data_IF_655856729183
#
_entry.id   IF_655856729183
#
_cell.length_a   1.000
_cell.length_b   1.000
_cell.length_c   1.000
_cell.angle_alpha   90.00
_cell.angle_beta   90.00
_cell.angle_gamma   90.00
#
_symmetry.space_group_name_H-M   'P 1'
#
loop_
_entity.id
_entity.type
_entity.pdbx_description
1 polymer ?
#
# COMPACT_ATOMS: atom_id res chain seq x y z
N UNK A 1 -8.89 -0.68 19.31
CA UNK A 1 -9.54 0.52 18.83
C UNK A 1 -8.81 1.41 19.00
N UNK A 2 -7.81 2.24 19.24
CA UNK A 2 -6.61 2.79 19.51
C UNK A 2 -6.73 3.92 18.39
N UNK A 3 -6.96 4.91 18.58
CA UNK A 3 -6.52 5.98 17.52
C UNK A 3 -5.02 5.56 16.75
N UNK A 4 -5.11 5.76 15.53
CA UNK A 4 -3.54 4.79 14.69
C UNK A 4 -2.43 5.95 14.96
N UNK A 5 -2.67 7.02 15.62
CA UNK A 5 -1.63 7.69 15.94
C UNK A 5 -0.90 7.49 17.18
N UNK A 6 -1.47 6.62 18.11
CA UNK A 6 -0.95 5.86 19.12
C UNK A 6 0.37 5.06 18.54
N UNK A 7 0.21 4.71 17.49
CA UNK A 7 1.39 3.82 16.27
C UNK A 7 2.34 4.63 15.62
N UNK A 8 1.43 5.58 15.11
CA UNK A 8 2.68 6.50 14.35
C UNK A 8 2.57 8.10 14.65
N UNK A 9 2.79 8.40 16.06
CA UNK A 9 3.13 10.30 15.94
C UNK A 9 2.97 10.73 15.20
N UNK A 10 4.13 11.01 14.18
CA UNK A 10 4.51 11.61 13.45
C UNK A 10 3.21 11.44 12.18
N UNK A 11 1.78 10.91 11.98
CA UNK A 11 1.45 11.00 11.11
C UNK A 11 0.48 11.76 11.54
N UNK A 12 0.03 12.60 10.32
CA UNK A 12 -0.96 13.57 10.23
C UNK A 12 -2.32 13.32 9.05
N UNK A 13 -3.49 13.71 9.49
CA UNK A 13 -4.13 13.57 8.38
C UNK A 13 -5.22 15.17 8.21
N UNK A 14 -5.96 15.15 7.49
CA UNK A 14 -5.91 16.92 6.73
C UNK A 14 -6.48 17.37 7.91
N UNK A 15 -7.77 17.39 9.17
CA UNK A 15 -7.76 17.79 10.12
C UNK A 15 -7.71 17.07 11.89
N UNK A 16 -7.35 17.69 12.84
CA UNK A 16 -7.87 17.33 13.75
C UNK A 16 -8.44 16.27 14.16
N UNK A 17 -10.19 16.32 13.82
CA UNK A 17 -10.81 15.36 14.07
C UNK A 17 -10.34 14.00 13.68
N UNK A 18 -9.97 14.14 12.01
CA UNK A 18 -9.30 12.80 11.41
C UNK A 18 -8.36 11.91 12.56
N UNK A 19 -7.11 12.78 12.98
CA UNK A 19 -6.05 12.90 13.98
C UNK A 19 -6.31 12.34 15.38
N UNK A 20 -7.42 12.25 15.34
CA UNK A 20 -8.28 11.89 17.26
C UNK A 20 -8.88 10.93 16.98
N UNK A 21 -10.05 10.18 15.70
CA UNK A 21 -10.19 9.44 15.71
C UNK A 21 -10.28 8.29 14.79
N UNK A 22 -9.10 8.29 13.78
CA UNK A 22 -9.41 7.47 12.92
C UNK A 22 -8.44 6.29 13.47
N UNK A 23 -8.84 5.27 13.51
CA UNK A 23 -8.78 4.21 14.14
C UNK A 23 -7.52 2.91 12.92
N UNK A 24 -6.67 1.98 13.47
CA UNK A 24 -6.00 0.90 12.32
C UNK A 24 -7.57 0.17 11.60
N UNK A 25 -8.14 -0.14 12.30
CA UNK A 25 -9.97 -0.45 11.75
C UNK A 25 -10.82 -0.16 10.87
N UNK A 26 -10.72 1.51 11.27
CA UNK A 26 -10.76 2.47 9.51
C UNK A 26 -9.92 2.29 8.42
N UNK A 27 -8.89 1.85 8.88
CA UNK A 27 -7.55 1.67 7.76
C UNK A 27 -8.07 0.33 6.90
N UNK A 28 -7.98 -0.90 7.62
CA UNK A 28 -8.29 -2.33 7.06
C UNK A 28 -9.81 -1.79 6.32
N UNK A 29 -11.17 -1.20 6.52
CA UNK A 29 -12.29 -1.15 6.50
C UNK A 29 -12.20 -0.05 5.26
N UNK A 30 -11.21 0.47 4.85
CA UNK A 30 -11.69 1.79 3.81
C UNK A 30 -12.61 3.08 4.37
N UNK A 31 -12.49 3.13 5.44
CA UNK A 31 -13.81 3.91 6.31
C UNK A 31 -13.40 5.22 6.86
N UNK A 32 -12.67 5.85 6.32
CA UNK A 32 -11.12 6.86 7.28
C UNK A 32 -12.40 7.95 6.29
N UNK A 33 -13.23 8.14 5.40
CA UNK A 33 -13.38 9.11 4.56
C UNK A 33 -12.88 9.76 3.99
N UNK A 34 -11.69 9.81 3.60
CA UNK A 34 -10.72 9.90 2.56
C UNK A 34 -10.81 9.27 1.15
N UNK A 35 -10.84 9.64 -0.01
CA UNK A 35 -11.33 8.91 -1.36
C UNK A 35 -9.67 8.59 -1.88
N UNK A 36 -9.85 8.12 -3.02
CA UNK A 36 -8.63 7.40 -3.74
C UNK A 36 -7.48 8.79 -3.94
N UNK A 37 -6.73 8.77 -3.72
CA UNK A 37 -5.11 9.49 -4.28
C UNK A 37 -4.38 8.93 -5.05
N UNK A 38 -4.26 8.11 -5.75
CA UNK A 38 -3.64 7.53 -6.69
C UNK A 38 -2.30 8.55 -7.38
N UNK A 39 -2.65 8.98 -7.74
CA UNK A 39 -1.64 10.25 -8.76
C UNK A 39 -0.89 10.49 -7.67
N UNK A 40 -1.20 10.81 -6.44
CA UNK A 40 -0.74 11.30 -5.04
C UNK A 40 0.69 10.59 -5.63
N UNK A 41 0.90 9.04 -5.73
CA UNK A 41 2.27 8.11 -5.58
C UNK A 41 2.76 8.01 -6.50
N UNK A 42 1.39 7.78 -7.58
CA UNK A 42 2.13 7.46 -8.95
C UNK A 42 2.29 8.18 -9.86
N UNK A 43 2.02 9.49 -9.92
CA UNK A 43 2.47 10.59 -10.56
C UNK A 43 3.98 11.43 -9.97
N UNK A 44 4.01 11.19 -8.85
CA UNK A 44 4.98 11.48 -8.09
C UNK A 44 5.35 10.60 -6.91
N UNK A 45 6.49 9.82 -7.47
CA UNK A 45 6.79 8.94 -6.41
C UNK A 45 8.16 9.48 -5.88
N UNK A 46 8.20 8.44 -4.67
CA UNK A 46 8.97 8.51 -3.91
C UNK A 46 9.96 7.23 -3.40
N UNK A 47 11.19 7.02 -3.29
CA UNK A 47 11.20 6.12 -2.38
C UNK A 47 11.21 5.85 -1.24
N UNK A 48 11.04 7.06 -0.50
CA UNK A 48 10.59 6.73 1.31
C UNK A 48 9.26 6.75 1.53
N UNK A 49 9.12 5.95 2.13
CA UNK A 49 7.31 5.80 3.16
C UNK A 49 6.92 6.76 3.68
N UNK A 50 7.76 7.38 4.54
CA UNK A 50 8.02 8.78 5.64
C UNK A 50 7.50 9.98 4.43
N UNK A 51 8.00 9.71 3.45
CA UNK A 51 7.60 10.80 2.26
C UNK A 51 6.28 10.96 1.73
N UNK A 52 6.01 9.77 1.81
CA UNK A 52 4.56 9.29 1.19
C UNK A 52 3.64 9.62 2.01
N UNK A 53 3.74 9.05 3.39
CA UNK A 53 3.06 9.27 4.45
C UNK A 53 2.67 10.57 4.86
N UNK A 54 4.08 11.22 4.81
CA UNK A 54 3.22 12.93 5.24
C UNK A 54 2.68 13.46 4.15
N UNK A 55 2.53 13.02 2.92
CA UNK A 55 1.36 13.69 1.76
C UNK A 55 -0.47 13.15 2.60
N UNK A 56 -0.80 12.55 3.34
CA UNK A 56 -1.71 12.09 3.98
C UNK A 56 -2.45 13.14 4.74
N UNK A 57 -1.64 14.00 5.12
CA UNK A 57 -2.11 15.58 5.52
C UNK A 57 -2.93 16.39 4.66
N UNK A 58 -2.26 15.96 3.02
CA UNK A 58 -3.19 16.97 2.37
C UNK A 58 -4.25 16.58 1.43
N UNK A 59 -4.59 15.19 2.13
CA UNK A 59 -5.99 14.49 1.34
C UNK A 59 -7.41 14.93 1.91
N UNK A 60 -8.00 15.77 1.75
CA UNK A 60 -9.28 16.35 1.67
C UNK A 60 -10.32 14.94 1.70
N UNK A 61 -10.94 14.88 2.65
CA UNK A 61 -12.01 14.55 3.08
C UNK A 61 -13.03 14.78 2.23
N UNK A 62 -14.06 13.41 1.83
CA UNK A 62 -15.68 13.90 1.10
C UNK A 62 -16.39 13.17 1.39
N UNK A 63 -16.30 12.19 3.05
CA UNK A 63 -17.28 11.68 4.20
C UNK A 63 -16.86 12.21 5.34
N UNK A 64 -17.50 12.17 6.55
CA UNK A 64 -17.25 12.02 7.69
C UNK A 64 -16.67 10.50 8.19
N UNK A 65 -15.89 10.47 8.60
CA UNK A 65 -15.02 9.11 9.22
C UNK A 65 -16.36 7.78 9.72
N UNK A 66 -16.33 7.05 8.69
CA UNK A 66 -17.35 5.82 8.99
C UNK A 66 -18.49 5.84 7.82
N UNK A 67 -18.74 7.14 7.58
CA UNK A 67 -19.91 7.49 7.21
C UNK A 67 -20.20 6.27 5.58
N UNK A 68 -18.78 6.40 4.81
CA UNK A 68 -18.72 6.01 3.44
C UNK A 68 -17.45 4.77 3.25
N UNK A 69 -17.83 3.59 2.55
CA UNK A 69 -16.36 3.25 2.31
C UNK A 69 -15.78 3.84 0.97
N UNK A 70 -14.14 4.10 0.92
CA UNK A 70 -13.47 4.74 -0.43
C UNK A 70 -12.07 4.14 -0.15
N UNK A 71 -12.28 3.47 -1.65
CA UNK A 71 -10.71 2.76 -1.40
C UNK A 71 -9.75 3.93 -1.50
N UNK A 72 -8.55 3.54 -0.89
CA UNK A 72 -7.28 4.62 -0.75
C UNK A 72 -6.20 3.53 -0.33
N UNK A 73 -5.21 3.63 -1.25
CA UNK A 73 -3.81 2.92 -0.94
C UNK A 73 -2.94 3.47 -0.11
N UNK A 74 -3.18 4.40 0.48
CA UNK A 74 -2.33 5.03 1.71
C UNK A 74 -2.72 4.29 3.07
N UNK A 75 -3.89 4.06 2.86
CA UNK A 75 -4.55 3.04 4.14
C UNK A 75 -3.45 2.03 4.45
N UNK A 76 -3.30 0.69 3.19
CA UNK A 76 -2.82 0.18 3.00
C UNK A 76 -1.13 0.11 3.66
N UNK A 77 -0.67 1.33 3.07
CA UNK A 77 0.80 2.26 2.76
C UNK A 77 1.49 2.10 4.77
N UNK A 78 0.26 2.57 5.52
CA UNK A 78 -0.36 3.01 7.01
C UNK A 78 -0.13 1.97 7.54
N UNK A 79 -0.90 0.78 7.53
CA UNK A 79 -0.85 -0.77 7.76
C UNK A 79 0.55 -1.31 7.85
N UNK A 80 1.05 -1.22 6.83
CA UNK A 80 2.71 -1.81 6.61
C UNK A 80 3.41 -1.37 7.52
N UNK A 81 3.43 0.42 7.55
CA UNK A 81 4.60 1.07 8.79
C UNK A 81 3.47 0.27 9.99
N UNK A 82 2.45 0.57 9.86
CA UNK A 82 2.33 0.27 11.93
C UNK A 82 2.86 -1.22 12.12
N UNK A 83 2.66 -2.13 11.09
CA UNK A 83 3.11 -3.58 11.43
C UNK A 83 4.73 -3.32 11.76
N UNK A 84 5.21 -2.60 10.32
CA UNK A 84 7.04 -2.36 10.97
C UNK A 84 6.91 -2.02 12.58
N UNK A 85 6.29 -0.67 12.76
CA UNK A 85 7.00 -0.26 14.38
C UNK A 85 6.69 -1.05 15.47
N UNK A 86 5.54 -2.06 15.34
CA UNK A 86 4.66 -2.60 15.93
C UNK A 86 6.26 -3.87 16.02
N UNK A 87 6.51 -4.62 15.56
CA UNK A 87 7.19 -5.84 15.22
C UNK A 87 8.77 -5.84 15.27
N UNK A 88 9.48 -4.12 14.80
CA UNK A 88 10.62 -3.92 14.27
C UNK A 88 11.19 -4.62 13.59
N UNK A 89 10.28 -4.69 12.51
CA UNK A 89 10.79 -5.87 11.40
C UNK A 89 10.02 -5.14 9.83
N UNK A 90 10.88 -5.59 8.85
CA UNK A 90 10.52 -4.56 7.68
C UNK A 90 8.92 -5.58 7.31
N UNK A 91 8.05 -4.92 6.30
CA UNK A 91 6.72 -5.44 6.37
C UNK A 91 7.08 -6.53 5.27
N UNK A 92 7.86 -6.66 4.98
CA UNK A 92 8.01 -7.97 3.79
C UNK A 92 8.58 -9.03 4.69
N UNK A 93 9.33 -8.69 5.77
CA UNK A 93 10.11 -9.73 6.53
C UNK A 93 8.64 -10.49 7.12
N UNK A 94 7.73 -9.26 8.19
CA UNK A 94 5.97 -9.96 8.34
C UNK A 94 5.51 -10.78 7.62
N UNK A 95 5.56 -10.33 6.28
CA UNK A 95 4.85 -11.31 5.40
C UNK A 95 5.37 -12.71 5.05
N UNK A 96 6.89 -12.36 4.97
CA UNK A 96 6.96 -13.64 4.40
C UNK A 96 7.44 -14.34 5.85
N UNK A 97 7.49 -14.05 7.14
CA UNK A 97 7.67 -14.82 8.09
C UNK A 97 6.23 -15.95 8.55
N UNK A 98 5.42 -14.68 8.29
CA UNK A 98 3.94 -14.89 8.72
C UNK A 98 3.36 -15.86 7.66
N UNK A 99 3.29 -15.22 6.46
CA UNK A 99 2.28 -16.12 5.26
C UNK A 99 3.35 -16.94 4.78
N UNK A 100 4.10 -16.07 3.93
CA UNK A 100 4.99 -17.07 2.75
C UNK A 100 5.93 -18.50 3.47
N UNK A 101 6.15 -18.20 3.98
CA UNK A 101 6.86 -19.42 4.94
C UNK A 101 6.40 -20.98 5.04
N UNK A 102 4.84 -20.46 6.11
CA UNK A 102 4.09 -21.15 6.58
C UNK A 102 3.43 -21.84 5.57
N UNK A 103 3.41 -21.63 3.66
CA UNK A 103 1.92 -21.66 3.28
C UNK A 103 2.96 -22.31 2.08
N UNK A 104 4.30 -22.34 2.26
CA UNK A 104 5.55 -23.05 1.66
C UNK A 104 5.74 -22.02 -0.10
N UNK A 105 5.22 -20.67 0.35
CA UNK A 105 5.21 -19.82 -0.93
C UNK A 105 6.54 -18.94 -1.24
N UNK A 106 7.40 -20.18 -2.06
CA UNK A 106 9.08 -19.72 -2.51
C UNK A 106 9.39 -18.99 -3.65
N UNK A 107 8.09 -18.47 -4.52
CA UNK A 107 8.22 -17.84 -5.52
C UNK A 107 7.90 -16.50 -5.32
N UNK A 108 7.36 -16.34 -4.62
CA UNK A 108 6.49 -14.87 -3.80
C UNK A 108 7.33 -14.03 -3.81
N UNK A 109 7.41 -13.05 -4.02
CA UNK A 109 8.50 -11.79 -3.68
C UNK A 109 7.70 -10.44 -3.46
N UNK A 110 8.23 -9.30 -3.44
CA UNK A 110 8.07 -8.31 -3.19
C UNK A 110 8.99 -7.31 -4.38
N UNK A 111 9.68 -7.49 -5.18
CA UNK A 111 10.62 -6.97 -5.81
C UNK A 111 9.94 -6.74 -7.65
N UNK A 112 10.36 -6.21 -8.28
CA UNK A 112 10.49 -5.84 -9.64
C UNK A 112 11.50 -6.37 -10.26
N UNK A 113 12.35 -6.53 -9.64
CA UNK A 113 13.78 -7.28 -10.13
C UNK A 113 13.84 -8.96 -9.90
N UNK A 114 13.42 -9.28 -8.93
CA UNK A 114 13.19 -10.57 -8.70
C UNK A 114 12.06 -11.00 -9.67
N UNK A 115 10.99 -10.43 -9.94
CA UNK A 115 9.99 -10.75 -10.83
C UNK A 115 11.02 -10.85 -11.96
N UNK A 116 11.41 -9.79 -12.47
CA UNK A 116 12.19 -9.67 -13.95
C UNK A 116 13.21 -10.68 -13.99
N UNK A 117 13.24 -11.63 -13.33
CA UNK A 117 14.47 -12.62 -13.09
C UNK A 117 14.05 -14.03 -13.01
N UNK A 118 12.58 -14.03 -12.59
CA UNK A 118 12.06 -15.16 -12.94
C UNK A 118 11.90 -15.66 -14.27
N UNK A 119 12.32 -17.08 -15.08
CA UNK A 119 12.15 -17.81 -16.16
C UNK A 119 10.97 -17.98 -16.35
N UNK A 120 9.84 -17.48 -15.83
CA UNK A 120 8.32 -17.50 -15.59
C UNK A 120 7.44 -16.64 -15.32
N UNK A 121 8.20 -15.82 -15.69
CA UNK A 121 7.59 -13.84 -15.54
C UNK A 121 6.68 -13.64 -16.05
N UNK A 122 5.44 -13.00 -16.10
CA UNK A 122 4.33 -12.69 -17.07
C UNK A 122 5.22 -11.76 -17.54
N UNK A 123 4.81 -10.71 -18.66
CA UNK A 123 5.13 -9.62 -19.04
C UNK A 123 3.28 -8.84 -18.99
N UNK A 124 3.79 -7.76 -18.70
CA UNK A 124 2.64 -6.52 -18.76
C UNK A 124 2.66 -5.89 -20.18
N UNK A 125 0.90 -5.98 -20.27
CA UNK A 125 0.71 -5.14 -21.99
C UNK A 125 -0.35 -3.61 -21.28
N UNK A 126 -0.41 -3.03 -21.87
CA UNK A 126 -1.50 -2.08 -22.15
C UNK A 126 -2.05 -1.58 -23.59
N UNK A 127 -3.38 -1.79 -23.62
CA UNK A 127 -4.32 -1.41 -24.42
C UNK A 127 -4.55 0.35 -25.03
N UNK A 128 -4.09 -0.30 -25.89
CA UNK A 128 -4.51 1.74 -26.29
C UNK A 128 -5.35 1.69 -27.73
N UNK A 129 -6.94 2.94 -27.30
CA UNK A 129 -8.05 2.76 -28.64
C UNK A 129 -8.60 1.34 -29.43
N UNK A 130 -8.81 0.71 -28.30
CA UNK A 130 -9.33 -0.79 -27.57
C UNK A 130 -8.61 -2.11 -28.68
N UNK A 131 -7.34 -1.64 -29.08
CA UNK A 131 -7.18 -2.91 -30.41
C UNK A 131 -5.52 -2.04 -30.01
N UNK A 132 -4.77 -1.69 -29.86
CA UNK A 132 -3.32 -1.32 -29.96
C UNK A 132 -2.63 -1.93 -28.50
N UNK A 133 -1.97 -3.14 -28.29
CA UNK A 133 -1.59 -4.08 -27.70
C UNK A 133 0.10 -3.41 -27.52
N UNK A 134 0.67 -3.22 -26.66
CA UNK A 134 2.10 -2.27 -26.17
C UNK A 134 2.23 -3.13 -24.54
N UNK A 135 3.49 -3.87 -25.16
CA UNK A 135 4.32 -4.33 -23.78
C UNK A 135 5.14 -2.88 -23.16
N UNK A 136 4.40 -3.18 -21.75
CA UNK A 136 5.13 -1.88 -20.71
C UNK A 136 5.89 -2.50 -20.12
N UNK A 137 6.39 -1.32 -19.47
CA UNK A 137 7.93 -2.12 -18.45
C UNK A 137 6.53 -2.36 -17.11
N UNK A 138 7.51 -2.56 -16.32
CA UNK A 138 7.26 -3.16 -14.93
C UNK A 138 7.64 -1.58 -14.11
N UNK A 139 6.68 -1.48 -13.20
CA UNK A 139 6.24 0.50 -12.56
C UNK A 139 6.96 -0.21 -11.25
N UNK A 140 7.86 0.61 -10.41
CA UNK A 140 8.22 0.14 -9.04
C UNK A 140 7.24 1.27 -8.08
N UNK A 141 7.00 0.20 -7.30
CA UNK A 141 6.14 0.87 -6.65
C UNK A 141 6.82 0.61 -5.20
N UNK A 142 8.08 -0.32 -5.14
CA UNK A 142 8.08 -0.51 -3.24
C UNK A 142 8.01 0.76 -2.53
N UNK A 143 8.14 1.52 -2.56
CA UNK A 143 7.59 2.77 -0.98
C UNK A 143 5.79 2.41 -0.70
N UNK A 144 5.27 2.60 -1.91
CA UNK A 144 3.55 2.10 -2.01
C UNK A 144 3.32 0.72 -1.26
N UNK A 145 4.58 -0.22 -1.57
CA UNK A 145 4.51 -1.86 -1.53
C UNK A 145 4.14 -2.98 -0.36
N UNK A 146 3.25 -2.23 0.74
CA UNK A 146 2.10 -2.76 1.48
C UNK A 146 0.44 -2.78 0.95
N UNK A 147 0.55 -1.72 0.00
CA UNK A 147 -0.60 -1.56 -0.84
C UNK A 147 -0.91 -2.50 -2.04
N UNK A 148 0.57 -3.47 -2.84
CA UNK A 148 0.44 -3.59 -3.88
C UNK A 148 1.19 -4.52 -4.55
N UNK A 149 2.49 -4.30 -4.06
CA UNK A 149 3.86 -5.11 -4.29
C UNK A 149 3.99 -6.18 -4.28
N UNK A 150 2.84 -6.97 -4.11
CA UNK A 150 3.43 -8.47 -4.36
C UNK A 150 3.38 -9.04 -5.49
N UNK A 151 4.27 -9.81 -6.02
CA UNK A 151 4.68 -10.78 -7.01
C UNK A 151 4.51 -12.48 -6.58
N UNK A 152 3.02 -12.27 -7.27
CA UNK A 152 2.96 -14.26 -7.26
C UNK A 152 2.53 -14.85 -8.05
N UNK A 153 2.29 -16.70 -8.19
CA UNK A 153 1.67 -17.33 -9.25
C UNK A 153 0.29 -18.25 -8.52
N UNK A 154 0.10 -18.91 -9.20
CA UNK A 154 -1.05 -19.30 -9.10
C UNK A 154 -1.11 -20.79 -8.38
N UNK A 155 0.10 -21.39 -8.14
CA UNK A 155 0.71 -22.70 -7.38
C UNK A 155 1.29 -22.20 -5.82
N UNK A 156 1.51 -20.78 -5.81
CA UNK A 156 1.57 -20.18 -4.19
C UNK A 156 0.19 -19.96 -3.78
#
# INVERSE_FOLDING_TARGET
DKPVREYLPALQFYNEQMNAKIIVRDLMSHRTGLPRHDYSWYGFPSSSRDSLMKRIQYQEPTFDIRVKWQYNNFMFLLQGIITEKITEKSWKDNVREKIFKPLGMNRTNFSIKDLAKDADASLGYAIKKDSIIKKIDYYNIDAMGPAGSINSSVNE
#
